data_IF_726065506212
#
_entry.id   IF_726065506212
#
_cell.length_a   1.000
_cell.length_b   1.000
_cell.length_c   1.000
_cell.angle_alpha   90.00
_cell.angle_beta   90.00
_cell.angle_gamma   90.00
#
_symmetry.space_group_name_H-M   'P 1'
#
loop_
_entity.id
_entity.type
_entity.pdbx_description
1 polymer ?
#
# COMPACT_ATOMS: atom_id res chain seq x y z
N UNK A 1 52.46 -46.08 39.63
CA UNK A 1 51.12 -46.33 40.01
C UNK A 1 50.38 -44.85 40.38
N UNK A 2 49.76 -43.83 40.69
CA UNK A 2 48.89 -43.46 39.40
C UNK A 2 48.97 -42.35 38.45
N UNK A 3 48.15 -42.14 37.23
CA UNK A 3 47.78 -40.91 36.73
C UNK A 3 47.03 -40.04 37.63
N UNK A 4 47.54 -38.68 37.53
CA UNK A 4 46.49 -37.40 38.05
C UNK A 4 46.18 -36.93 36.68
N UNK A 5 45.43 -37.52 35.88
CA UNK A 5 44.44 -36.18 34.99
C UNK A 5 44.47 -35.08 35.39
N UNK A 6 44.35 -34.01 35.46
CA UNK A 6 43.95 -32.44 35.37
C UNK A 6 42.75 -32.39 33.88
N UNK A 7 41.45 -32.36 34.84
CA UNK A 7 40.25 -32.26 34.11
C UNK A 7 40.45 -30.98 33.45
N UNK A 8 40.04 -30.68 32.16
CA UNK A 8 39.90 -29.31 31.53
C UNK A 8 38.04 -29.52 30.86
N UNK A 9 37.13 -28.66 32.44
CA UNK A 9 36.06 -28.18 32.10
C UNK A 9 36.20 -28.04 30.84
N UNK A 10 35.37 -28.26 29.54
CA UNK A 10 34.92 -27.36 28.54
C UNK A 10 33.53 -26.83 28.92
N UNK A 11 33.25 -25.93 29.32
CA UNK A 11 31.88 -25.33 29.11
C UNK A 11 31.44 -25.33 27.53
N UNK A 12 30.16 -26.17 27.62
CA UNK A 12 29.02 -26.16 26.30
C UNK A 12 28.44 -24.84 26.61
N UNK A 13 28.66 -23.70 26.14
CA UNK A 13 27.32 -22.75 26.06
C UNK A 13 26.19 -23.48 25.14
N UNK A 14 25.46 -23.81 25.56
CA UNK A 14 24.15 -24.59 24.45
C UNK A 14 23.40 -22.49 24.25
N UNK A 15 23.92 -22.53 22.95
CA UNK A 15 23.20 -21.99 21.98
C UNK A 15 21.59 -21.94 21.91
N UNK A 16 20.43 -21.56 22.87
CA UNK A 16 19.38 -22.56 22.37
C UNK A 16 18.22 -21.17 21.50
N UNK A 17 18.62 -21.81 20.25
CA UNK A 17 18.13 -20.91 19.40
C UNK A 17 16.54 -21.17 19.21
N UNK A 18 15.80 -19.87 19.78
CA UNK A 18 14.47 -20.43 19.75
C UNK A 18 13.54 -20.19 17.90
N UNK A 19 13.41 -21.01 17.70
CA UNK A 19 12.58 -21.17 16.22
C UNK A 19 11.23 -21.15 16.74
N UNK A 20 10.56 -20.16 16.78
CA UNK A 20 9.21 -19.30 16.78
C UNK A 20 8.68 -19.91 15.47
N UNK A 21 8.06 -21.06 15.54
CA UNK A 21 7.35 -21.96 14.56
C UNK A 21 5.78 -21.05 14.94
N UNK A 22 5.36 -19.86 13.70
CA UNK A 22 4.36 -19.49 13.74
C UNK A 22 3.35 -20.80 12.51
N UNK A 23 2.72 -21.13 13.49
CA UNK A 23 1.85 -22.01 12.60
C UNK A 23 0.98 -21.10 11.92
N UNK A 24 1.03 -20.42 11.13
CA UNK A 24 -0.03 -19.53 10.38
C UNK A 24 -0.34 -20.56 9.14
N UNK A 25 -1.92 -21.18 9.41
CA UNK A 25 -2.39 -21.90 8.35
C UNK A 25 -2.34 -21.26 7.33
N UNK A 26 -1.58 -21.90 6.12
CA UNK A 26 -1.53 -21.29 4.94
C UNK A 26 -3.07 -21.10 4.17
N UNK A 27 -3.47 -20.07 3.98
CA UNK A 27 -4.50 -19.66 3.39
C UNK A 27 -4.88 -21.20 2.42
N UNK A 28 -6.12 -22.05 2.61
CA UNK A 28 -6.19 -22.83 1.98
C UNK A 28 -6.41 -22.48 0.12
N UNK A 29 -6.29 -23.09 -0.82
CA UNK A 29 -5.91 -22.87 -1.91
C UNK A 29 -7.13 -22.84 -2.23
N UNK A 30 -7.43 -22.22 -3.66
CA UNK A 30 -8.58 -21.29 -4.09
C UNK A 30 -9.65 -22.26 -4.06
N UNK A 31 -9.92 -23.16 -4.36
CA UNK A 31 -10.81 -24.54 -4.92
C UNK A 31 -10.97 -24.89 -2.86
N UNK A 32 -10.81 -25.00 -2.51
CA UNK A 32 -10.87 -25.54 -1.20
C UNK A 32 -11.64 -24.45 -0.41
N UNK A 33 -10.99 -23.06 -0.26
CA UNK A 33 -11.32 -22.04 -0.17
C UNK A 33 -13.18 -21.70 -0.03
N UNK A 34 -13.21 -21.91 -1.81
CA UNK A 34 -14.24 -21.38 -2.00
C UNK A 34 -15.86 -22.16 -1.73
N UNK A 35 -14.94 -23.77 -2.11
CA UNK A 35 -15.96 -24.64 -1.54
C UNK A 35 -16.32 -24.57 0.05
N UNK A 36 -15.12 -24.21 0.87
CA UNK A 36 -15.78 -24.32 2.31
C UNK A 36 -16.92 -22.97 2.77
N UNK A 37 -16.74 -22.00 2.04
CA UNK A 37 -16.95 -20.73 2.41
C UNK A 37 -18.83 -21.01 1.98
N UNK A 38 -18.87 -22.14 0.88
CA UNK A 38 -19.98 -21.95 -0.14
C UNK A 38 -20.64 -22.91 1.23
N UNK A 39 -20.19 -24.03 1.20
CA UNK A 39 -20.70 -25.15 2.38
C UNK A 39 -21.06 -24.74 3.67
N UNK A 40 -20.25 -23.35 4.20
CA UNK A 40 -20.51 -22.97 5.60
C UNK A 40 -22.02 -21.87 5.56
N UNK A 41 -22.82 -21.72 3.91
CA UNK A 41 -23.54 -20.54 4.18
C UNK A 41 -24.79 -21.30 3.55
N UNK A 42 -24.50 -22.97 4.03
CA UNK A 42 -25.88 -23.91 2.95
C UNK A 42 -25.67 -24.85 1.89
N UNK A 43 -24.96 -24.35 1.54
CA UNK A 43 -24.16 -25.02 -0.04
C UNK A 43 -26.05 -24.46 -1.26
N UNK A 44 -26.12 -25.47 -1.50
CA UNK A 44 -27.49 -25.52 -2.50
C UNK A 44 -28.60 -24.80 -2.04
N UNK A 45 -28.57 -25.66 -1.00
CA UNK A 45 -29.66 -24.91 -0.13
C UNK A 45 -29.99 -23.79 0.38
N UNK A 46 -28.89 -23.14 0.42
CA UNK A 46 -28.53 -21.79 0.99
C UNK A 46 -28.57 -20.88 0.14
N UNK A 47 -29.01 -19.56 0.52
CA UNK A 47 -29.02 -18.02 -0.27
C UNK A 47 -28.30 -17.87 -1.56
N UNK A 48 -27.65 -18.31 -1.58
CA UNK A 48 -26.13 -18.63 -2.65
C UNK A 48 -26.96 -19.27 -4.06
N UNK A 49 -27.87 -20.55 -3.59
CA UNK A 49 -28.09 -21.51 -4.83
C UNK A 49 -26.79 -22.22 -5.48
N UNK A 50 -27.32 -22.56 -6.59
CA UNK A 50 -26.53 -23.56 -7.27
C UNK A 50 -25.70 -23.12 -7.95
N UNK A 51 -24.36 -23.58 -8.05
CA UNK A 51 -23.13 -22.98 -8.68
C UNK A 51 -24.09 -23.08 -10.27
N UNK A 52 -23.68 -21.62 -11.12
CA UNK A 52 -23.63 -21.47 -12.10
C UNK A 52 -22.49 -21.20 -12.92
N UNK A 53 -21.25 -21.34 -12.64
CA UNK A 53 -19.94 -21.05 -13.16
C UNK A 53 -19.14 -22.48 -12.76
N UNK A 54 -17.96 -23.32 -13.15
CA UNK A 54 -16.56 -23.46 -13.04
C UNK A 54 -16.15 -22.36 -12.07
N UNK A 55 -15.34 -22.71 -11.02
CA UNK A 55 -14.24 -21.89 -10.73
C UNK A 55 -13.47 -21.81 -11.64
N UNK A 56 -13.21 -20.24 -11.58
CA UNK A 56 -12.12 -19.41 -12.44
C UNK A 56 -11.15 -19.00 -11.97
N UNK A 57 -9.81 -19.02 -12.19
CA UNK A 57 -8.86 -18.23 -11.66
C UNK A 57 -7.90 -17.57 -12.36
N UNK A 58 -7.33 -16.34 -12.22
CA UNK A 58 -6.30 -15.60 -12.61
C UNK A 58 -6.96 -14.30 -12.55
N UNK A 59 -7.37 -13.82 -11.75
CA UNK A 59 -7.80 -12.50 -10.97
C UNK A 59 -6.41 -11.81 -10.45
N UNK A 60 -6.29 -10.27 -10.44
CA UNK A 60 -5.52 -9.79 -9.84
C UNK A 60 -4.76 -10.56 -8.50
N UNK A 61 -3.72 -10.90 -7.81
CA UNK A 61 -3.28 -11.36 -6.64
C UNK A 61 -3.79 -12.89 -6.50
N UNK A 62 -3.26 -13.44 -8.01
CA UNK A 62 -3.76 -14.45 -7.77
C UNK A 62 -4.96 -15.37 -7.52
N UNK A 63 -5.90 -14.10 -7.51
CA UNK A 63 -7.78 -14.34 -7.28
C UNK A 63 -8.71 -15.40 -8.10
N UNK A 64 -9.52 -15.85 -7.24
CA UNK A 64 -10.39 -16.93 -7.89
C UNK A 64 -11.75 -16.43 -7.60
N UNK A 65 -12.92 -16.88 -9.01
CA UNK A 65 -14.03 -16.91 -8.33
C UNK A 65 -14.88 -17.58 -8.67
N UNK A 66 -16.05 -18.09 -7.87
CA UNK A 66 -16.92 -18.98 -8.86
C UNK A 66 -18.66 -18.01 -8.85
N UNK A 67 -19.03 -18.06 -9.72
CA UNK A 67 -20.59 -17.38 -9.42
C UNK A 67 -21.38 -18.77 -9.18
N UNK A 68 -22.61 -17.85 -8.50
CA UNK A 68 -24.03 -18.96 -7.94
C UNK A 68 -25.36 -18.10 -8.84
N UNK A 69 -26.30 -18.57 -8.62
CA UNK A 69 -27.71 -18.25 -8.97
C UNK A 69 -28.02 -16.68 -7.83
N UNK A 70 -27.44 -17.08 -6.34
CA UNK A 70 -27.64 -15.55 -5.75
C UNK A 70 -26.80 -14.57 -5.28
N UNK A 71 -25.32 -15.16 -5.93
CA UNK A 71 -24.23 -14.13 -5.78
C UNK A 71 -22.98 -14.79 -6.61
N UNK A 72 -21.67 -14.07 -5.85
CA UNK A 72 -20.48 -14.64 -5.97
C UNK A 72 -19.27 -14.43 -5.15
N UNK A 73 -18.62 -15.97 -4.95
CA UNK A 73 -17.55 -16.13 -3.98
C UNK A 73 -16.43 -15.68 -4.69
N UNK A 74 -15.84 -14.57 -4.08
CA UNK A 74 -14.05 -13.96 -4.58
C UNK A 74 -13.75 -14.38 -3.80
N UNK A 75 -12.24 -15.04 -3.72
CA UNK A 75 -11.15 -15.49 -2.82
C UNK A 75 -9.76 -14.62 -3.56
N UNK A 76 -8.41 -14.57 -2.79
CA UNK A 76 -7.37 -14.40 -2.93
C UNK A 76 -6.79 -14.84 -2.12
N UNK A 77 -5.60 -15.13 -2.03
CA UNK A 77 -4.77 -15.45 -0.80
C UNK A 77 -4.64 -14.32 0.40
N UNK A 78 -4.71 -13.06 0.22
CA UNK A 78 -4.75 -12.30 1.21
C UNK A 78 -5.81 -11.56 1.85
N UNK A 79 -6.99 -12.25 1.63
CA UNK A 79 -8.64 -12.06 2.35
C UNK A 79 -9.66 -13.49 2.45
N UNK A 80 -8.91 -14.53 1.57
CA UNK A 80 -10.04 -16.00 1.41
C UNK A 80 -11.00 -15.65 0.72
N UNK A 81 -11.72 -16.51 0.35
CA UNK A 81 -13.08 -16.42 0.00
C UNK A 81 -13.80 -15.84 0.99
N UNK A 82 -14.85 -14.86 0.62
CA UNK A 82 -15.67 -14.16 0.70
C UNK A 82 -16.93 -14.08 -0.90
N UNK A 83 -18.35 -14.71 -0.12
CA UNK A 83 -19.71 -14.68 -0.90
C UNK A 83 -20.15 -12.90 -0.54
N UNK A 84 -20.57 -12.33 -2.11
CA UNK A 84 -20.78 -11.03 -2.46
C UNK A 84 -22.18 -11.67 -2.62
N UNK A 85 -23.34 -10.39 -2.80
CA UNK A 85 -24.46 -10.24 -3.56
C UNK A 85 -25.06 -9.14 -3.75
N UNK A 86 -26.20 -9.12 -4.36
CA UNK A 86 -27.03 -7.30 -4.32
C UNK A 86 -26.29 -6.42 -4.93
N UNK A 87 -26.90 -5.53 -4.34
CA UNK A 87 -26.56 -4.04 -4.61
C UNK A 87 -24.77 -3.71 -4.76
N UNK A 88 -24.71 -4.33 -3.64
CA UNK A 88 -22.84 -4.57 -2.94
C UNK A 88 -22.10 -4.87 -4.09
N UNK A 89 -22.40 -5.96 -4.62
CA UNK A 89 -21.50 -6.73 -5.22
C UNK A 89 -21.59 -6.08 -6.81
N UNK A 90 -22.97 -5.73 -7.16
CA UNK A 90 -22.92 -4.68 -8.68
C UNK A 90 -22.60 -3.62 -8.32
N UNK A 91 -21.86 -2.85 -7.40
CA UNK A 91 -21.44 -1.66 -6.74
C UNK A 91 -19.89 -1.80 -7.16
N UNK A 92 -19.40 -2.88 -6.72
CA UNK A 92 -17.98 -3.35 -6.12
C UNK A 92 -17.69 -3.23 -7.85
N UNK A 93 -18.57 -4.26 -8.64
CA UNK A 93 -17.92 -4.37 -10.37
C UNK A 93 -17.87 -2.76 -10.91
N UNK A 94 -18.84 -2.17 -10.76
CA UNK A 94 -18.61 -0.68 -11.19
C UNK A 94 -18.22 0.15 -10.61
N UNK A 95 -17.17 -0.49 -9.48
CA UNK A 95 -15.98 0.26 -9.06
C UNK A 95 -14.77 -0.28 -9.37
N UNK A 96 -14.42 -1.33 -10.56
CA UNK A 96 -13.41 -1.62 -10.92
C UNK A 96 -13.56 -3.32 -10.57
N UNK A 97 -14.18 -3.80 -9.53
CA UNK A 97 -13.71 -5.25 -8.83
C UNK A 97 -12.04 -5.41 -8.00
N UNK A 98 -11.81 -6.40 -8.37
CA UNK A 98 -10.54 -6.18 -7.69
C UNK A 98 -9.01 -5.30 -7.80
N UNK A 99 -9.69 -5.17 -9.49
CA UNK A 99 -8.47 -3.87 -10.04
C UNK A 99 -8.62 -2.40 -9.60
N UNK A 100 -10.13 -2.37 -9.08
CA UNK A 100 -10.20 -1.02 -8.80
C UNK A 100 -10.03 -0.71 -7.54
N UNK A 101 -10.72 0.71 -6.98
CA UNK A 101 -10.29 1.51 -5.71
C UNK A 101 -9.90 0.72 -4.79
N UNK A 102 -11.24 -0.53 -4.44
CA UNK A 102 -11.34 -1.21 -3.01
C UNK A 102 -10.87 -2.14 -3.20
N UNK A 103 -10.20 -2.63 -3.65
CA UNK A 103 -9.54 -4.27 -4.24
C UNK A 103 -10.39 -5.51 -3.45
N UNK A 104 -10.12 -6.53 -2.81
CA UNK A 104 -10.76 -7.63 -2.63
C UNK A 104 -11.78 -7.25 -1.31
N UNK A 105 -12.87 -7.88 -0.74
CA UNK A 105 -13.45 -8.40 0.32
C UNK A 105 -12.94 -9.04 0.97
N UNK A 106 -12.44 -8.28 2.71
CA UNK A 106 -12.18 -8.88 3.27
C UNK A 106 -12.84 -9.62 4.39
N UNK A 107 -14.23 -9.38 4.44
CA UNK A 107 -15.31 -10.12 5.29
C UNK A 107 -16.28 -9.96 4.74
N UNK A 108 -17.53 -11.32 4.96
CA UNK A 108 -18.51 -11.60 4.48
C UNK A 108 -19.82 -10.07 4.52
N UNK A 109 -20.42 -9.95 4.19
CA UNK A 109 -22.09 -8.87 4.03
C UNK A 109 -22.24 -8.91 5.51
N UNK A 110 -22.54 -8.13 6.26
CA UNK A 110 -23.31 -7.98 7.46
C UNK A 110 -24.20 -7.18 7.68
N UNK A 111 -25.06 -7.21 7.60
CA UNK A 111 -26.46 -6.50 7.70
C UNK A 111 -26.91 -6.27 9.02
N UNK A 112 -27.77 -5.35 9.34
CA UNK A 112 -28.18 -4.07 11.03
C UNK A 112 -29.47 -3.84 10.07
N UNK A 113 -30.40 -3.86 10.63
CA UNK A 113 -31.55 -3.09 9.92
C UNK A 113 -32.06 -3.32 8.70
N UNK A 114 -31.55 -1.98 8.32
CA UNK A 114 -32.34 -1.54 6.76
C UNK A 114 -31.00 -1.47 5.73
N UNK A 115 -29.48 -1.53 6.40
CA UNK A 115 -28.34 -1.68 6.05
C UNK A 115 -27.43 -3.03 6.27
N UNK A 116 -26.73 -3.15 4.91
CA UNK A 116 -26.20 -4.03 4.81
C UNK A 116 -24.42 -3.15 4.64
N UNK A 117 -23.49 -4.11 4.75
CA UNK A 117 -21.86 -3.60 4.61
C UNK A 117 -21.07 -4.74 4.30
N UNK A 118 -19.95 -4.12 3.43
CA UNK A 118 -18.84 -5.07 3.11
C UNK A 118 -17.57 -4.15 3.47
N UNK A 119 -16.45 -4.42 4.09
CA UNK A 119 -15.49 -3.89 4.55
C UNK A 119 -14.35 -4.56 2.91
N UNK A 120 -13.79 -3.32 2.42
CA UNK A 120 -12.65 -4.11 1.10
C UNK A 120 -11.77 -3.69 1.90
N UNK A 121 -10.24 -4.66 0.69
CA UNK A 121 -8.64 -4.31 1.31
C UNK A 121 -8.66 -2.56 1.47
N UNK A 122 -9.46 -1.83 1.08
CA UNK A 122 -9.09 -0.60 0.25
C UNK A 122 -10.61 0.78 0.84
N UNK A 123 -11.46 0.01 1.23
CA UNK A 123 -12.61 0.83 1.59
C UNK A 123 -13.95 0.11 1.94
N UNK A 124 -15.19 0.37 1.79
CA UNK A 124 -16.36 0.14 2.68
C UNK A 124 -17.28 0.09 1.21
N UNK A 125 -17.89 -0.89 0.57
CA UNK A 125 -19.25 -0.62 0.42
C UNK A 125 -20.32 -0.59 1.25
N UNK A 126 -21.89 0.09 1.19
CA UNK A 126 -22.48 0.35 2.39
C UNK A 126 -23.46 0.31 1.32
N UNK A 127 -24.73 -0.83 1.61
CA UNK A 127 -26.12 -0.68 0.69
C UNK A 127 -27.10 -0.47 2.09
N UNK A 128 -28.20 0.69 1.62
CA UNK A 128 -29.27 0.71 2.49
C UNK A 128 -30.66 0.83 2.15
N UNK A 129 -31.88 0.04 2.27
CA UNK A 129 -33.08 -0.62 1.96
C UNK A 129 -33.34 1.00 1.28
N UNK A 130 -33.81 1.13 -0.08
CA UNK A 130 -34.94 2.76 -0.48
C UNK A 130 -33.63 3.72 -0.95
N UNK A 131 -32.58 3.57 -0.38
CA UNK A 131 -31.37 4.95 -0.85
C UNK A 131 -30.15 3.68 -1.38
N UNK A 132 -29.75 3.31 -1.69
CA UNK A 132 -29.02 2.00 -2.66
C UNK A 132 -27.46 2.40 -1.78
N UNK A 133 -26.50 2.53 -2.92
CA UNK A 133 -25.36 2.08 -2.28
C UNK A 133 -24.45 3.38 -2.24
N UNK A 134 -23.97 3.38 -1.09
CA UNK A 134 -22.62 4.20 -0.69
C UNK A 134 -21.19 3.57 -0.92
N UNK A 135 -20.05 4.31 -1.20
CA UNK A 135 -19.10 3.98 -1.56
C UNK A 135 -17.92 4.83 -0.70
N UNK A 136 -17.22 4.56 0.20
CA UNK A 136 -16.16 5.11 1.24
C UNK A 136 -14.71 5.07 0.75
N UNK A 137 -14.17 5.22 0.05
CA UNK A 137 -13.00 5.08 -0.46
C UNK A 137 -11.58 5.31 0.62
N UNK A 138 -11.02 3.72 1.10
CA UNK A 138 -9.83 4.83 1.68
C UNK A 138 -8.75 5.14 0.77
N UNK A 139 -8.58 5.90 -0.34
CA UNK A 139 -7.91 6.27 -1.37
C UNK A 139 -8.29 7.73 -1.35
N UNK A 140 -9.53 8.26 -0.76
CA UNK A 140 -9.69 9.52 -0.31
C UNK A 140 -10.02 9.94 0.67
N UNK A 141 -9.73 8.98 1.61
CA UNK A 141 -9.23 9.88 3.23
C UNK A 141 -8.03 10.02 3.78
N UNK A 142 -7.91 11.32 4.11
CA UNK A 142 -6.64 11.90 4.61
C UNK A 142 -5.51 11.14 5.84
N UNK A 143 -6.44 10.13 6.33
CA UNK A 143 -6.00 9.42 7.90
C UNK A 143 -5.34 8.26 7.02
N UNK A 144 -6.10 7.84 5.51
CA UNK A 144 -5.53 6.79 5.43
C UNK A 144 -4.21 6.01 5.07
N UNK A 145 -3.40 4.83 4.99
CA UNK A 145 -2.30 4.64 4.47
C UNK A 145 -2.23 4.54 2.96
N UNK A 146 -3.52 4.53 2.64
CA UNK A 146 -3.60 3.92 0.97
C UNK A 146 -4.42 5.50 0.42
N UNK A 147 -4.39 6.64 1.46
CA UNK A 147 -4.20 8.45 0.53
C UNK A 147 -3.80 8.56 -0.76
N UNK A 148 -4.91 8.58 -2.09
CA UNK A 148 -3.88 9.56 -3.33
C UNK A 148 -4.01 10.80 -3.48
N UNK A 149 -2.70 11.22 -3.23
CA UNK A 149 -2.80 12.98 -3.34
C UNK A 149 -1.86 12.56 -4.67
N UNK A 150 -2.28 13.83 -5.57
CA UNK A 150 -2.09 14.31 -7.06
C UNK A 150 -2.48 15.77 -7.41
N UNK A 151 -2.47 16.11 -8.62
CA UNK A 151 -2.50 16.94 -9.13
C UNK A 151 -4.30 17.32 -8.99
N UNK A 152 -5.04 15.85 -9.57
CA UNK A 152 -6.38 16.25 -9.56
C UNK A 152 -6.90 15.69 -7.68
N UNK A 153 -6.19 15.71 -7.26
CA UNK A 153 -7.00 14.48 -6.04
C UNK A 153 -6.25 15.70 -4.36
N UNK A 154 -6.83 16.43 -4.12
CA UNK A 154 -5.88 17.55 -3.24
C UNK A 154 -6.34 16.35 -1.84
N UNK A 155 -5.48 17.01 -0.81
CA UNK A 155 -6.52 16.56 0.82
C UNK A 155 -7.50 16.86 0.85
N UNK A 156 -7.95 15.99 1.92
CA UNK A 156 -9.60 16.45 2.68
C UNK A 156 -9.03 16.51 3.81
N UNK A 157 -9.39 16.97 5.20
CA UNK A 157 -9.14 18.63 4.44
C UNK A 157 -8.25 19.19 3.93
N UNK A 158 -8.16 20.24 3.23
CA UNK A 158 -6.86 20.58 2.39
C UNK A 158 -5.52 21.16 3.19
N UNK A 159 -6.12 21.37 3.92
CA UNK A 159 -4.75 21.49 5.24
C UNK A 159 -4.62 20.42 6.57
N UNK A 160 -4.90 19.32 6.44
CA UNK A 160 -5.03 17.63 6.86
C UNK A 160 -3.06 17.98 7.36
N UNK A 161 -2.94 17.22 8.43
CA UNK A 161 -1.92 17.04 8.88
C UNK A 161 -1.84 16.03 9.54
N UNK A 162 -0.93 14.68 9.78
CA UNK A 162 -1.29 13.50 10.73
C UNK A 162 -0.51 13.91 12.54
N UNK A 163 -0.99 12.96 12.97
CA UNK A 163 -0.26 13.24 14.08
C UNK A 163 -0.50 12.20 15.12
N UNK A 164 0.69 11.21 16.30
CA UNK A 164 2.10 12.02 16.02
C UNK A 164 3.02 11.32 15.21
N UNK A 165 3.90 12.62 14.61
CA UNK A 165 5.53 12.32 14.02
C UNK A 165 6.41 11.75 14.36
N UNK A 166 7.11 11.14 13.82
CA UNK A 166 7.90 10.22 14.58
C UNK A 166 9.32 10.62 14.11
N UNK A 167 10.38 10.68 14.03
CA UNK A 167 11.65 11.10 13.46
C UNK A 167 12.35 9.87 13.33
N UNK A 168 13.26 10.07 12.33
CA UNK A 168 13.81 8.86 11.38
C UNK A 168 15.03 9.26 10.94
N UNK A 169 15.57 9.79 11.61
CA UNK A 169 17.22 10.41 11.60
C UNK A 169 17.32 11.97 11.34
N UNK A 170 18.01 13.01 11.09
CA UNK A 170 18.35 14.13 10.54
C UNK A 170 17.37 15.37 10.76
N UNK A 171 16.50 15.11 11.90
CA UNK A 171 15.44 15.91 11.79
C UNK A 171 13.77 15.63 10.77
N UNK A 172 14.05 14.71 10.24
CA UNK A 172 13.32 14.27 9.11
C UNK A 172 11.77 13.25 10.09
N UNK A 173 11.01 14.18 10.15
CA UNK A 173 9.79 13.13 10.77
C UNK A 173 8.84 12.42 9.47
N UNK A 174 8.16 11.28 10.21
CA UNK A 174 7.06 10.49 9.43
C UNK A 174 6.10 10.09 10.26
N UNK A 175 4.67 9.85 9.44
CA UNK A 175 3.60 9.03 10.31
C UNK A 175 4.38 7.88 10.80
N UNK A 176 3.82 7.52 11.85
CA UNK A 176 4.25 6.39 13.06
C UNK A 176 4.59 5.11 12.28
N UNK A 177 3.10 4.80 11.59
CA UNK A 177 3.26 4.01 10.63
C UNK A 177 4.39 3.52 9.59
N UNK A 178 4.58 4.73 8.23
CA UNK A 178 5.97 4.86 7.33
C UNK A 178 7.10 5.39 8.14
N UNK A 179 6.95 5.61 9.63
CA UNK A 179 8.03 5.74 10.57
C UNK A 179 8.91 4.24 10.61
N UNK A 180 7.86 3.38 11.41
CA UNK A 180 8.43 2.01 11.30
C UNK A 180 8.69 1.24 10.05
N UNK A 181 8.30 1.43 9.34
CA UNK A 181 8.15 0.94 7.87
C UNK A 181 9.71 1.30 7.02
N UNK A 182 10.10 2.63 7.04
CA UNK A 182 11.49 2.96 6.96
C UNK A 182 12.71 2.82 7.71
N UNK A 183 12.23 2.56 9.06
CA UNK A 183 13.26 1.94 10.07
C UNK A 183 14.27 0.69 9.49
N UNK A 184 12.55 -0.27 9.56
CA UNK A 184 12.90 -1.81 9.01
C UNK A 184 13.27 -1.71 7.59
N UNK A 185 13.48 -0.64 6.62
CA UNK A 185 13.71 -0.57 5.59
C UNK A 185 15.33 -0.07 5.52
N UNK A 186 15.71 1.09 6.61
CA UNK A 186 17.16 1.43 6.32
C UNK A 186 17.97 0.29 6.96
N UNK A 187 17.70 -0.50 8.36
CA UNK A 187 18.10 -1.55 8.60
C UNK A 187 18.70 -2.32 7.80
N UNK A 188 17.66 -2.83 6.81
CA UNK A 188 18.00 -3.74 5.94
C UNK A 188 18.70 -3.34 4.72
N UNK A 189 18.39 -2.02 4.36
CA UNK A 189 19.77 -1.78 3.33
C UNK A 189 21.18 -1.63 4.11
N UNK A 190 20.97 -0.97 5.44
CA UNK A 190 22.38 -1.20 6.02
C UNK A 190 23.21 -2.82 6.12
N UNK A 191 22.01 -3.30 6.41
CA UNK A 191 23.01 -5.02 6.52
C UNK A 191 23.47 -5.14 4.81
N UNK A 192 23.27 -4.73 3.88
CA UNK A 192 23.78 -4.90 2.88
C UNK A 192 24.51 -3.98 2.35
N UNK A 193 25.04 -3.48 3.10
CA UNK A 193 25.93 -2.02 2.99
C UNK A 193 25.77 -0.87 1.95
N UNK A 194 24.49 -0.95 2.12
CA UNK A 194 23.53 0.64 1.28
C UNK A 194 23.28 1.20 2.81
N UNK A 195 23.73 2.45 3.00
CA UNK A 195 22.71 3.84 3.88
C UNK A 195 22.27 4.67 3.60
N UNK A 196 20.97 4.58 3.87
CA UNK A 196 20.01 5.96 3.16
C UNK A 196 20.03 6.43 4.11
N UNK A 197 20.15 7.86 3.67
CA UNK A 197 20.19 8.98 3.88
C UNK A 197 18.50 9.92 4.08
N UNK A 198 17.86 9.82 5.00
CA UNK A 198 16.81 10.75 5.22
C UNK A 198 16.71 12.25 4.51
N UNK A 199 16.53 12.87 3.94
CA UNK A 199 16.42 14.12 2.95
C UNK A 199 14.98 14.99 3.50
N UNK A 200 14.47 14.67 3.13
CA UNK A 200 12.93 15.44 4.03
C UNK A 200 11.61 14.41 3.97
N UNK A 201 10.60 14.55 5.14
CA UNK A 201 9.46 13.78 4.40
C UNK A 201 8.23 14.69 5.24
N UNK A 202 7.77 14.91 6.50
CA UNK A 202 6.37 15.62 6.83
C UNK A 202 6.61 17.50 6.42
N UNK A 203 5.82 17.58 5.61
CA UNK A 203 5.71 18.98 5.29
C UNK A 203 4.33 19.20 5.70
N UNK A 204 4.14 20.70 6.23
CA UNK A 204 2.62 20.96 6.39
C UNK A 204 2.07 21.78 5.29
N UNK A 205 1.16 22.01 5.73
CA UNK A 205 0.06 23.02 4.35
C UNK A 205 1.11 24.07 4.08
N UNK A 206 1.51 24.76 5.66
CA UNK A 206 1.40 26.55 5.57
C UNK A 206 3.08 26.20 4.80
N UNK A 207 4.11 25.00 5.18
CA UNK A 207 5.65 25.14 4.48
C UNK A 207 5.14 24.73 3.21
N UNK A 208 4.60 23.49 2.62
CA UNK A 208 4.16 23.89 1.09
C UNK A 208 3.53 24.48 0.64
N UNK A 209 3.07 25.33 1.07
CA UNK A 209 2.54 26.82 0.84
C UNK A 209 3.61 27.88 -0.05
N UNK A 210 4.17 28.32 1.17
CA UNK A 210 5.92 28.90 1.30
C UNK A 210 6.98 28.62 0.02
N UNK A 211 6.87 27.29 0.11
CA UNK A 211 7.49 26.42 -1.04
C UNK A 211 7.32 26.61 -1.90
N UNK A 212 6.30 26.17 -2.36
CA UNK A 212 5.57 26.12 -3.85
C UNK A 212 5.33 27.35 -4.72
N UNK A 213 5.22 29.29 -3.82
CA UNK A 213 5.31 30.24 -3.91
C UNK A 213 6.85 30.73 -4.27
N UNK A 214 7.80 30.26 -3.50
CA UNK A 214 9.11 30.29 -3.69
C UNK A 214 9.78 29.98 -5.12
N UNK A 215 9.40 28.95 -5.54
CA UNK A 215 9.45 28.18 -6.87
C UNK A 215 8.47 29.39 -7.65
N UNK A 216 7.39 29.40 -7.63
CA UNK A 216 6.83 30.45 -8.50
C UNK A 216 7.40 31.76 -9.11
N UNK A 217 8.03 32.63 -7.82
CA UNK A 217 8.76 33.86 -8.05
C UNK A 217 10.09 33.35 -8.72
N UNK A 218 10.94 32.12 -8.46
CA UNK A 218 12.36 31.91 -8.81
C UNK A 218 11.79 31.10 -10.48
N UNK A 219 10.92 30.50 -10.98
CA UNK A 219 10.76 30.41 -12.14
C UNK A 219 9.84 30.18 -13.04
N UNK A 220 8.91 30.75 -12.33
CA UNK A 220 6.95 30.31 -12.66
C UNK A 220 6.27 29.65 -12.67
N UNK A 221 5.07 30.00 -12.95
CA UNK A 221 4.15 28.92 -12.36
C UNK A 221 4.57 27.86 -13.56
N UNK A 222 4.44 27.33 -14.39
CA UNK A 222 4.71 26.69 -15.24
C UNK A 222 5.42 25.60 -15.18
N UNK A 223 6.64 25.90 -14.36
CA UNK A 223 7.96 25.32 -14.04
C UNK A 223 7.67 24.56 -12.59
N UNK A 224 7.47 25.73 -12.00
CA UNK A 224 6.96 24.97 -10.15
C UNK A 224 6.43 24.44 -10.48
N UNK A 225 4.90 23.94 -11.17
CA UNK A 225 3.94 22.82 -11.39
C UNK A 225 4.26 21.48 -11.48
N UNK A 226 5.43 21.35 -12.13
CA UNK A 226 6.38 20.29 -12.88
C UNK A 226 7.10 19.95 -12.08
N UNK A 227 8.19 20.60 -10.78
CA UNK A 227 8.82 20.51 -9.83
C UNK A 227 8.58 20.72 -8.40
N UNK A 228 7.12 20.84 -7.90
CA UNK A 228 6.79 20.92 -6.92
C UNK A 228 5.03 20.99 -6.57
N UNK A 229 4.50 20.33 -6.00
CA UNK A 229 2.81 20.02 -5.74
C UNK A 229 2.76 21.52 -4.81
N UNK A 230 1.30 22.18 -5.04
CA UNK A 230 0.94 23.41 -4.78
C UNK A 230 0.55 22.78 -3.56
N UNK A 231 -0.47 23.69 -2.59
CA UNK A 231 -0.39 23.02 -1.17
C UNK A 231 -1.54 22.40 -1.50
N UNK A 232 -1.54 21.21 -0.79
CA UNK A 232 -2.49 20.27 -0.07
C UNK A 232 -2.55 19.04 -1.32
N UNK A 233 -1.67 19.07 -2.14
CA UNK A 233 -1.57 18.46 -2.96
C UNK A 233 -0.08 17.53 -3.24
N UNK A 234 0.66 17.57 -2.01
CA UNK A 234 2.02 17.02 -1.62
C UNK A 234 1.62 15.95 -0.82
N UNK A 235 2.23 14.92 -1.32
CA UNK A 235 2.35 13.86 -0.58
C UNK A 235 2.93 14.03 0.60
N UNK A 236 3.78 14.42 0.92
CA UNK A 236 4.53 14.54 1.97
C UNK A 236 3.80 15.25 3.56
N UNK A 237 2.84 16.17 2.69
CA UNK A 237 1.93 16.68 4.19
C UNK A 237 1.16 15.28 4.46
N UNK A 238 0.94 14.15 3.72
CA UNK A 238 0.26 13.02 4.79
C UNK A 238 1.26 12.49 5.46
N UNK A 239 2.37 12.84 5.45
CA UNK A 239 3.69 11.93 6.52
C UNK A 239 3.97 10.53 6.27
N UNK A 240 3.68 9.97 4.33
CA UNK A 240 3.56 8.95 4.05
C UNK A 240 4.58 8.73 2.92
N UNK A 241 5.47 10.54 2.52
CA UNK A 241 6.18 10.44 1.58
C UNK A 241 7.63 10.73 2.56
N UNK A 242 8.50 9.80 2.03
CA UNK A 242 10.21 10.39 2.23
C UNK A 242 11.09 10.63 1.17
N UNK A 243 11.69 11.66 1.12
CA UNK A 243 12.93 11.81 0.47
C UNK A 243 14.28 11.07 0.78
N UNK A 244 14.87 9.88 0.16
CA UNK A 244 16.11 9.66 0.74
C UNK A 244 17.18 10.12 -0.49
N UNK A 245 18.47 10.10 0.35
CA UNK A 245 19.45 10.21 -0.22
C UNK A 245 20.88 9.47 -0.04
N UNK A 246 22.16 9.81 -0.77
CA UNK A 246 23.03 9.19 -0.28
C UNK A 246 23.72 10.22 0.85
N UNK A 247 24.56 9.23 1.41
CA UNK A 247 26.36 9.80 2.11
C UNK A 247 26.88 10.52 1.39
N UNK A 248 27.14 11.49 2.00
CA UNK A 248 27.84 12.62 1.45
C UNK A 248 27.16 13.93 0.59
N UNK A 249 25.91 13.47 0.34
CA UNK A 249 25.05 14.57 -0.89
C UNK A 249 24.94 13.97 -1.92
N UNK A 250 25.70 12.62 -2.12
CA UNK A 250 25.73 12.51 -3.77
C UNK A 250 24.85 12.17 -4.86
N UNK A 251 24.38 13.05 -5.51
CA UNK A 251 23.23 12.87 -6.42
C UNK A 251 21.93 13.23 -5.52
N UNK A 252 22.25 14.42 -4.68
CA UNK A 252 20.83 14.56 -3.76
C UNK A 252 19.57 15.30 -4.61
N UNK A 253 18.10 14.58 -4.23
CA UNK A 253 17.07 14.96 -4.68
C UNK A 253 17.49 15.19 -6.10
N UNK A 254 18.19 14.59 -7.36
CA UNK A 254 18.38 14.66 -8.60
C UNK A 254 18.31 12.84 -9.12
N UNK A 255 17.94 13.05 -10.77
CA UNK A 255 17.41 11.89 -11.07
C UNK A 255 18.83 10.82 -11.12
N UNK A 256 19.94 11.58 -11.27
CA UNK A 256 20.98 10.37 -10.89
C UNK A 256 21.31 9.85 -9.28
N UNK A 257 20.70 10.22 -8.89
CA UNK A 257 19.93 9.39 -7.76
C UNK A 257 19.84 7.86 -7.88
N UNK A 258 18.99 7.65 -8.87
CA UNK A 258 18.97 6.24 -9.44
C UNK A 258 19.67 5.43 -9.86
N UNK A 259 20.64 5.82 -10.14
CA UNK A 259 22.21 5.45 -10.74
C UNK A 259 22.99 5.24 -9.23
N UNK A 260 22.99 5.71 -8.38
CA UNK A 260 23.36 5.22 -6.91
C UNK A 260 22.99 4.11 -6.35
N UNK A 261 23.97 3.34 -5.18
CA UNK A 261 23.47 2.56 -4.41
C UNK A 261 22.42 2.01 -3.67
N UNK A 262 22.08 3.43 -3.28
CA UNK A 262 20.99 3.73 -2.43
C UNK A 262 19.97 3.79 -3.50
N UNK A 263 19.76 4.30 -4.52
CA UNK A 263 18.43 4.51 -5.24
C UNK A 263 18.20 3.01 -5.94
N UNK A 264 19.06 2.39 -6.41
CA UNK A 264 19.09 1.01 -7.37
C UNK A 264 18.18 0.13 -5.89
N UNK A 265 19.24 -0.07 -4.75
CA UNK A 265 18.72 -0.61 -3.69
C UNK A 265 17.01 -0.48 -3.15
N UNK A 266 16.61 0.83 -3.18
CA UNK A 266 15.41 1.06 -2.91
C UNK A 266 14.14 0.92 -4.38
N UNK A 267 14.79 1.15 -5.12
CA UNK A 267 14.17 0.88 -6.62
C UNK A 267 13.59 -0.36 -6.28
N UNK A 268 14.73 -1.26 -5.94
CA UNK A 268 14.33 -3.16 -6.16
C UNK A 268 13.98 -3.43 -5.02
N UNK A 269 13.72 -2.80 -3.92
CA UNK A 269 13.66 -4.10 -2.25
C UNK A 269 11.98 -2.54 -1.30
N UNK A 270 12.09 -1.57 -2.00
CA UNK A 270 11.28 -0.87 -1.30
C UNK A 270 9.93 -1.11 -0.89
N UNK A 271 9.34 -2.03 -2.13
CA UNK A 271 7.85 -2.61 -1.69
C UNK A 271 8.15 -3.63 -0.83
N UNK A 272 9.19 -4.37 -0.43
CA UNK A 272 9.10 -5.27 0.95
C UNK A 272 8.27 -4.68 2.33
N UNK A 273 8.99 -3.60 2.13
CA UNK A 273 8.80 -2.98 3.45
C UNK A 273 7.51 -1.59 3.34
N UNK A 274 6.33 -1.66 2.00
CA UNK A 274 5.72 -0.70 2.18
C UNK A 274 5.93 0.48 1.32
N UNK A 275 7.08 0.84 0.72
CA UNK A 275 7.45 1.85 -0.30
C UNK A 275 7.27 1.52 -1.73
N UNK A 276 6.92 2.50 -1.86
CA UNK A 276 7.14 2.83 -4.12
C UNK A 276 7.96 3.86 -4.26
N UNK A 277 8.81 3.78 -5.54
CA UNK A 277 9.57 5.03 -6.22
C UNK A 277 8.52 5.78 -6.44
N UNK A 278 7.60 7.25 -6.16
CA UNK A 278 6.29 7.29 -6.15
C UNK A 278 5.95 7.71 -8.29
N UNK A 279 7.51 8.39 -8.64
CA UNK A 279 7.26 9.29 -9.65
C UNK A 279 8.67 8.43 -10.72
N UNK A 280 8.33 7.56 -11.26
CA UNK A 280 9.55 6.89 -12.11
C UNK A 280 9.68 7.28 -12.97
N UNK A 281 10.40 7.07 -13.97
CA UNK A 281 10.74 7.57 -15.42
C UNK A 281 9.72 6.85 -16.74
N UNK A 282 9.28 8.16 -17.32
CA UNK A 282 8.81 8.04 -18.41
C UNK A 282 7.21 8.22 -18.32
N UNK A 283 6.69 8.04 -16.78
CA UNK A 283 5.39 8.74 -16.03
C UNK A 283 4.75 9.50 -15.98
N UNK A 284 5.29 11.17 -16.47
CA UNK A 284 5.29 12.44 -16.06
C UNK A 284 4.17 12.59 -16.64
N UNK A 285 3.23 12.11 -17.80
CA UNK A 285 1.74 12.12 -18.36
C UNK A 285 0.95 11.28 -18.07
N UNK A 286 1.63 10.28 -16.56
CA UNK A 286 0.17 9.75 -15.46
C UNK A 286 0.26 10.77 -14.32
N UNK A 287 1.23 11.20 -13.67
CA UNK A 287 1.43 11.84 -12.34
C UNK A 287 2.03 13.13 -12.26
N UNK A 288 2.43 13.70 -13.58
CA UNK A 288 2.36 15.41 -13.52
C UNK A 288 3.82 15.30 -12.97
N UNK A 289 4.60 15.17 -12.47
CA UNK A 289 6.30 14.93 -11.83
C UNK A 289 6.80 14.64 -13.00
N UNK A 290 8.31 15.47 -12.85
CA UNK A 290 9.58 14.97 -13.49
C UNK A 290 10.02 13.56 -12.64
N UNK A 291 11.01 12.29 -13.61
CA UNK A 291 11.64 11.31 -12.81
C UNK A 291 12.19 11.79 -10.94
N UNK A 292 11.80 11.57 -10.21
CA UNK A 292 12.02 11.59 -8.60
C UNK A 292 12.83 9.95 -7.85
N UNK A 293 13.97 9.54 -8.49
CA UNK A 293 14.26 8.57 -7.82
C UNK A 293 14.29 8.60 -6.11
N UNK A 294 14.15 9.53 -5.89
CA UNK A 294 14.33 9.64 -4.11
C UNK A 294 13.04 9.60 -3.53
N UNK A 295 12.21 10.22 -4.43
CA UNK A 295 10.83 10.30 -3.52
C UNK A 295 9.95 8.79 -3.15
N UNK A 296 9.63 8.46 -1.98
CA UNK A 296 8.99 7.19 -1.70
C UNK A 296 8.29 7.68 -0.85
N UNK A 297 7.50 7.02 -1.48
CA UNK A 297 5.53 6.51 -1.39
C UNK A 297 5.46 5.50 -0.29
N UNK A 298 5.08 5.67 1.31
CA UNK A 298 4.90 4.75 1.96
C UNK A 298 2.78 4.18 2.03
N UNK A 299 2.41 2.99 0.80
CA UNK A 299 1.02 2.21 0.74
C UNK A 299 1.17 1.46 1.55
N UNK A 300 1.98 0.63 2.42
CA UNK A 300 1.97 -0.52 3.19
C UNK A 300 2.47 -1.36 2.48
N UNK A 301 2.98 -2.75 3.01
CA UNK A 301 3.36 -4.25 2.34
C UNK A 301 2.46 -4.58 1.23
N UNK A 302 1.08 -5.21 1.91
CA UNK A 302 0.33 -5.40 0.91
C UNK A 302 0.10 -5.04 -0.72
N UNK A 303 -0.08 -3.71 -0.51
CA UNK A 303 -0.37 -2.78 -1.73
C UNK A 303 0.75 -2.74 -2.19
N UNK A 304 2.42 -2.09 -1.89
CA UNK A 304 3.37 -2.00 -2.79
C UNK A 304 3.31 -3.81 -3.20
N UNK A 305 3.50 -4.85 -2.64
CA UNK A 305 3.89 -5.95 -3.09
C UNK A 305 2.96 -6.23 -4.04
N UNK A 306 1.67 -6.25 -3.91
CA UNK A 306 0.58 -5.99 -4.80
C UNK A 306 0.75 -5.45 -6.49
N UNK A 307 1.15 -4.19 -6.24
CA UNK A 307 1.98 -3.44 -7.29
C UNK A 307 3.08 -4.01 -8.01
N UNK A 308 4.01 -4.12 -7.51
CA UNK A 308 5.32 -4.95 -8.01
C UNK A 308 4.66 -6.25 -8.64
N UNK A 309 4.20 -7.19 -7.74
CA UNK A 309 3.78 -8.23 -8.61
C UNK A 309 3.09 -8.51 -9.62
N UNK A 310 2.24 -7.55 -9.91
CA UNK A 310 1.14 -7.33 -10.83
C UNK A 310 1.42 -6.31 -12.15
N UNK A 311 3.48 -6.14 -11.60
CA UNK A 311 3.98 -5.04 -12.73
C UNK A 311 3.48 -3.57 -13.31
N UNK A 312 2.55 -3.38 -12.22
CA UNK A 312 2.46 -2.01 -12.38
C UNK A 312 3.48 -1.07 -11.84
N UNK A 313 3.39 0.18 -12.52
CA UNK A 313 4.72 1.23 -12.65
C UNK A 313 4.18 2.30 -11.93
N UNK A 314 2.99 2.59 -12.02
CA UNK A 314 2.20 3.76 -11.10
C UNK A 314 0.75 3.27 -10.16
N UNK A 315 1.13 4.18 -8.97
CA UNK A 315 0.44 3.86 -7.70
C UNK A 315 -1.48 4.00 -9.28
N UNK A 316 -1.34 5.44 -9.62
CA UNK A 316 -2.57 5.44 -10.75
C UNK A 316 -2.94 4.61 -11.73
N UNK A 317 -1.51 3.66 -12.43
CA UNK A 317 -1.93 2.90 -13.05
C UNK A 317 -2.57 1.43 -12.52
N UNK A 318 -2.14 1.02 -10.89
CA UNK A 318 -2.98 0.02 -10.29
C UNK A 318 -3.78 0.39 -9.76
N UNK A 319 -4.37 1.37 -9.49
CA UNK A 319 -5.79 1.32 -8.99
C UNK A 319 -6.83 2.07 -9.92
N UNK A 320 -6.35 1.91 -11.53
CA UNK A 320 -7.45 2.56 -12.12
C UNK A 320 -7.62 3.51 -12.16
N UNK A 321 -6.57 4.82 -11.59
CA UNK A 321 -7.01 6.53 -11.68
C UNK A 321 -7.07 6.75 -12.68
N UNK A 322 -7.54 7.91 -13.21
CA UNK A 322 -6.97 9.09 -14.24
C UNK A 322 -5.56 9.45 -13.93
N UNK A 323 -5.29 9.76 -15.53
CA UNK A 323 -4.04 10.40 -15.33
C UNK A 323 -4.05 11.78 -14.64
N UNK A 324 -2.93 12.42 -14.23
CA UNK A 324 -3.36 13.28 -13.34
C UNK A 324 -1.94 14.79 -13.43
N UNK A 325 -1.51 14.86 -15.17
CA UNK A 325 -0.39 15.44 -15.48
C UNK A 325 -0.36 16.87 -15.05
N UNK A 326 -1.71 17.91 -14.89
CA UNK A 326 -1.52 18.81 -14.84
C UNK A 326 -2.82 19.26 -13.55
N UNK A 327 -3.47 20.57 -12.70
CA UNK A 327 -4.11 21.21 -12.44
C UNK A 327 -4.91 20.94 -12.84
#
# INVERSE_FOLDING_TARGET
MPRKQMSRTVLFSALLALVFSMLGTAPAMAGAGIDNEYRSLGGASGWLGKATSSERCGLRDAGCYRQYQGGTIHWSPSTGARAQRGGILQRWRVEGSEHGNLGYPKVRETCSGNSCVVHYQRGIIRWTKGKGTTVSRDIDRATSSSVIVNKKRPLNPRAYGPGPLWNVGGGVQLRSDAAAAYQRMSQAAANQGVTLVPVSGYRSYSTQNSLYWNYVAMYGQATADTISARPGYSEHQTGLAIDVGAPGGVCGLQACFGNTPQGRWVAANGHKYGFVVRYPSGYTGTHGYAYEPWHLRYVGTPTSNSLKNNGYITLEGYLGLPNAPRY
#
